data_IF_992771285187
#
_entry.id   IF_992771285187
#
_cell.length_a   1.000
_cell.length_b   1.000
_cell.length_c   1.000
_cell.angle_alpha   90.00
_cell.angle_beta   90.00
_cell.angle_gamma   90.00
#
_symmetry.space_group_name_H-M   'P 1'
#
loop_
_entity.id
_entity.type
_entity.pdbx_description
1 polymer ?
#
# COMPACT_ATOMS: atom_id res chain seq x y z
N UNK A 1 -25.80 -3.19 -8.48
CA UNK A 1 -25.67 -3.20 -10.27
C UNK A 1 -24.56 -1.81 -10.30
N UNK A 2 -24.07 -1.23 -9.96
CA UNK A 2 -22.85 -0.61 -9.96
C UNK A 2 -21.73 -0.82 -10.65
N UNK A 3 -21.61 -1.85 -10.24
CA UNK A 3 -20.25 -3.13 -10.84
C UNK A 3 -20.18 -2.93 -12.19
N UNK A 4 -20.98 -3.04 -13.01
CA UNK A 4 -21.55 -3.75 -14.00
C UNK A 4 -21.23 -3.09 -15.40
N UNK A 5 -20.58 -2.18 -15.46
CA UNK A 5 -19.99 -1.42 -17.08
C UNK A 5 -18.58 -0.77 -16.76
N UNK A 6 -17.90 -0.55 -16.40
CA UNK A 6 -16.28 -0.20 -15.71
C UNK A 6 -15.77 -1.46 -15.21
N UNK A 7 -16.28 -2.20 -15.28
CA UNK A 7 -15.80 -3.38 -14.70
C UNK A 7 -15.55 -4.45 -15.61
N UNK A 8 -15.98 -4.66 -16.88
CA UNK A 8 -15.85 -5.12 -18.16
C UNK A 8 -15.06 -4.39 -18.82
N UNK A 9 -14.65 -3.34 -18.95
CA UNK A 9 -13.87 -2.46 -19.70
C UNK A 9 -12.31 -2.62 -19.22
N UNK A 10 -12.14 -2.67 -17.69
CA UNK A 10 -10.82 -2.68 -17.12
C UNK A 10 -10.41 -4.54 -16.53
N UNK A 11 -11.20 -5.12 -17.16
CA UNK A 11 -11.02 -6.74 -17.14
C UNK A 11 -10.42 -7.22 -18.76
N UNK A 12 -11.07 -6.29 -19.72
CA UNK A 12 -10.07 -6.34 -21.08
C UNK A 12 -9.13 -5.90 -20.78
N UNK A 13 -8.45 -4.86 -20.38
CA UNK A 13 -7.45 -3.96 -20.24
C UNK A 13 -6.37 -4.98 -19.40
N UNK A 14 -6.85 -5.66 -18.25
CA UNK A 14 -5.80 -6.16 -17.54
C UNK A 14 -5.39 -7.76 -18.64
N UNK A 15 -6.31 -8.12 -19.24
CA UNK A 15 -6.39 -9.40 -19.93
C UNK A 15 -5.30 -9.16 -21.42
N UNK A 16 -5.11 -8.15 -21.72
CA UNK A 16 -3.97 -7.74 -22.99
C UNK A 16 -2.98 -7.26 -22.48
N UNK A 17 -2.95 -7.33 -21.04
CA UNK A 17 -1.71 -6.70 -20.24
C UNK A 17 -1.04 -7.99 -19.21
N UNK A 18 -1.86 -9.43 -19.33
CA UNK A 18 -1.29 -10.29 -19.07
C UNK A 18 -1.99 -11.74 -19.50
N UNK A 19 -1.30 -12.10 -21.38
CA UNK A 19 -1.98 -12.97 -21.64
C UNK A 19 -1.79 -14.36 -20.72
N UNK A 20 -0.91 -14.65 -20.24
CA UNK A 20 -0.66 -16.05 -19.56
C UNK A 20 -1.42 -16.31 -18.09
N UNK A 21 -2.02 -15.41 -17.61
CA UNK A 21 -2.96 -14.97 -16.16
C UNK A 21 -4.14 -15.00 -16.70
N UNK A 22 -4.70 -16.30 -15.62
CA UNK A 22 -6.10 -16.68 -14.99
C UNK A 22 -7.03 -15.66 -15.33
N UNK A 23 -8.25 -14.88 -15.95
CA UNK A 23 -8.94 -14.20 -16.14
C UNK A 23 -10.64 -14.42 -15.21
N UNK A 24 -10.49 -14.10 -13.92
CA UNK A 24 -11.59 -14.14 -13.20
C UNK A 24 -12.78 -13.45 -13.90
N UNK A 25 -14.26 -13.86 -13.56
CA UNK A 25 -15.40 -13.50 -13.43
C UNK A 25 -15.82 -12.38 -12.41
N UNK A 26 -15.26 -11.81 -11.81
CA UNK A 26 -15.42 -11.41 -10.47
C UNK A 26 -14.78 -9.76 -10.65
N UNK A 27 -15.36 -8.62 -10.04
CA UNK A 27 -14.16 -7.81 -9.94
C UNK A 27 -12.84 -7.92 -9.87
N UNK A 28 -11.96 -6.73 -10.76
CA UNK A 28 -10.67 -6.79 -10.62
C UNK A 28 -10.25 -5.45 -10.72
N UNK A 29 -9.23 -5.28 -10.18
CA UNK A 29 -8.33 -4.14 -10.06
C UNK A 29 -6.81 -3.92 -10.20
N UNK A 30 -6.24 -3.23 -11.28
CA UNK A 30 -4.85 -2.58 -11.19
C UNK A 30 -4.19 -2.25 -10.01
N UNK A 31 -3.42 -2.45 -9.18
CA UNK A 31 -2.91 -1.99 -8.21
C UNK A 31 -1.27 -1.65 -8.68
N UNK A 32 -0.57 -0.23 -8.51
CA UNK A 32 0.56 -0.26 -8.55
C UNK A 32 1.47 -0.19 -7.32
N UNK A 33 2.20 -0.43 -7.03
CA UNK A 33 2.93 -0.61 -5.85
C UNK A 33 4.06 0.54 -6.02
N UNK A 34 4.65 1.88 -5.66
CA UNK A 34 5.80 2.20 -5.80
C UNK A 34 6.80 2.74 -4.58
N UNK A 35 7.78 2.70 -4.44
CA UNK A 35 8.71 3.40 -3.65
C UNK A 35 10.02 3.07 -3.69
N UNK A 36 11.02 3.73 -2.61
CA UNK A 36 12.44 3.25 -3.35
C UNK A 36 13.23 1.60 -2.69
N UNK A 37 14.41 1.23 -3.63
CA UNK A 37 14.28 -0.14 -3.27
C UNK A 37 14.44 -0.52 -2.00
N UNK A 38 13.93 -2.09 -2.00
CA UNK A 38 14.47 -2.25 0.16
C UNK A 38 13.19 -1.62 0.97
N UNK A 39 12.42 -0.93 0.70
CA UNK A 39 11.03 -0.67 1.61
C UNK A 39 10.30 -1.69 2.30
N UNK A 40 10.17 -3.16 1.26
CA UNK A 40 10.05 -3.89 1.53
C UNK A 40 8.28 -4.17 0.63
N UNK A 41 7.98 -3.87 -0.54
CA UNK A 41 7.16 -3.94 -1.55
C UNK A 41 6.52 -5.35 -1.64
N UNK A 42 7.76 -5.62 -2.77
CA UNK A 42 7.59 -7.49 -2.69
C UNK A 42 7.17 -8.35 -1.49
N UNK A 43 7.98 -7.90 -0.68
CA UNK A 43 7.55 -8.56 0.72
C UNK A 43 6.26 -8.36 1.35
N UNK A 44 5.87 -7.36 1.26
CA UNK A 44 4.70 -7.60 1.69
C UNK A 44 3.44 -7.80 0.92
N UNK A 45 3.93 -7.95 -0.72
CA UNK A 45 2.61 -8.48 -2.00
C UNK A 45 2.59 -10.04 -1.61
N UNK A 46 4.30 -10.77 -1.37
CA UNK A 46 4.12 -12.50 -1.27
C UNK A 46 4.22 -12.58 0.00
N UNK A 47 3.86 -12.15 1.33
CA UNK A 47 3.07 -12.18 2.84
C UNK A 47 1.72 -12.43 2.58
N UNK A 48 0.88 -11.05 1.34
CA UNK A 48 -0.54 -11.57 1.19
C UNK A 48 -1.03 -12.85 0.23
N UNK A 49 -0.17 -13.25 -0.99
CA UNK A 49 0.40 -14.17 -1.67
C UNK A 49 0.48 -15.54 -1.04
N UNK A 50 1.36 -15.81 0.04
CA UNK A 50 1.57 -16.97 0.51
C UNK A 50 1.88 -17.58 1.51
N UNK A 51 1.34 -16.49 2.90
CA UNK A 51 0.88 -15.89 3.84
C UNK A 51 2.19 -16.18 5.00
N UNK A 52 3.63 -16.47 4.19
CA UNK A 52 5.24 -16.14 4.59
C UNK A 52 5.63 -15.11 4.46
N UNK A 53 6.59 -14.93 5.28
CA UNK A 53 7.46 -13.97 5.27
C UNK A 53 8.84 -13.84 4.64
N UNK A 54 9.32 -13.42 3.86
CA UNK A 54 10.14 -14.04 3.03
C UNK A 54 11.80 -13.20 3.62
N UNK A 55 12.31 -13.96 4.14
CA UNK A 55 13.89 -13.05 5.05
C UNK A 55 15.01 -12.37 4.27
N UNK A 56 15.17 -13.35 2.81
CA UNK A 56 15.90 -12.98 1.78
C UNK A 56 15.64 -11.63 1.26
N UNK A 57 16.14 -10.63 1.23
CA UNK A 57 16.21 -9.30 0.28
C UNK A 57 17.01 -9.98 -1.13
N UNK A 58 16.34 -9.67 -2.43
CA UNK A 58 16.47 -9.70 -3.55
C UNK A 58 15.73 -8.36 -4.19
N UNK A 59 16.81 -7.70 -5.20
CA UNK A 59 16.15 -6.77 -5.93
C UNK A 59 15.31 -7.18 -7.04
N UNK A 60 14.20 -6.57 -6.75
CA UNK A 60 12.93 -6.89 -8.00
C UNK A 60 13.74 -5.89 -9.53
N UNK A 61 13.78 -6.67 -10.43
CA UNK A 61 14.43 -6.59 -11.76
C UNK A 61 12.62 -6.61 -12.44
N UNK A 62 12.62 -5.52 -13.02
CA UNK A 62 11.35 -5.30 -14.00
C UNK A 62 10.03 -5.55 -13.14
N UNK A 63 9.43 -5.50 -13.40
CA UNK A 63 7.90 -5.87 -12.90
C UNK A 63 7.23 -7.13 -12.93
N UNK A 64 6.52 -7.27 -11.58
CA UNK A 64 6.05 -8.40 -11.34
C UNK A 64 4.83 -8.17 -10.86
N UNK A 65 3.98 -9.00 -11.64
CA UNK A 65 2.33 -9.35 -11.35
C UNK A 65 1.78 -10.06 -10.28
N UNK A 66 1.13 -9.65 -9.36
CA UNK A 66 0.85 -11.03 -8.40
C UNK A 66 -1.10 -10.45 -8.02
N UNK A 67 -1.67 -11.58 -8.20
CA UNK A 67 -2.89 -11.74 -8.22
C UNK A 67 -3.25 -12.02 -6.82
N UNK A 68 -3.90 -11.03 -5.73
CA UNK A 68 -4.22 -11.64 -4.31
C UNK A 68 -6.08 -11.20 -4.30
N UNK A 69 -6.82 -12.36 -4.27
CA UNK A 69 -7.97 -12.11 -3.61
C UNK A 69 -8.37 -11.94 -2.42
N UNK A 70 -9.46 -11.00 -1.84
CA UNK A 70 -10.40 -10.97 -1.15
C UNK A 70 -11.57 -11.33 -0.73
N UNK A 71 -11.96 -11.88 -0.12
CA UNK A 71 -13.79 -11.82 0.33
C UNK A 71 -14.45 -10.43 1.30
N UNK A 72 -15.32 -9.85 0.46
CA UNK A 72 -15.83 -9.02 0.72
C UNK A 72 -17.53 -9.21 1.18
N UNK A 73 -17.82 -8.64 2.41
CA UNK A 73 -19.17 -8.49 2.56
C UNK A 73 -19.77 -8.40 1.02
N UNK A 74 -19.19 -8.07 0.04
CA UNK A 74 -19.92 -7.45 -0.68
C UNK A 74 -19.66 -8.60 -2.14
N UNK A 75 -18.82 -9.76 -2.17
CA UNK A 75 -18.56 -10.49 -2.81
C UNK A 75 -16.79 -10.50 -2.81
N UNK A 76 -16.50 -11.49 -3.64
CA UNK A 76 -14.61 -11.96 -4.46
C UNK A 76 -14.56 -10.70 -5.16
N UNK A 77 -13.30 -9.88 -4.21
CA UNK A 77 -12.26 -8.92 -5.44
C UNK A 77 -10.85 -9.61 -5.72
N UNK A 78 -10.89 -8.87 -6.94
CA UNK A 78 -8.81 -8.83 -7.00
C UNK A 78 -8.01 -7.83 -6.98
N UNK A 79 -7.24 -7.61 -6.45
CA UNK A 79 -5.81 -6.98 -6.81
C UNK A 79 -4.82 -7.72 -7.80
N UNK A 80 -4.48 -7.27 -8.65
CA UNK A 80 -3.51 -7.45 -9.81
C UNK A 80 -1.94 -6.54 -9.24
N UNK A 81 -1.19 -6.63 -8.41
CA UNK A 81 -0.51 -6.39 -7.60
C UNK A 81 0.75 -6.25 -8.57
N UNK A 82 0.81 -4.96 -8.94
CA UNK A 82 1.99 -4.93 -9.92
C UNK A 82 3.22 -3.87 -8.93
N UNK A 83 4.14 -5.02 -9.11
CA UNK A 83 5.80 -4.71 -7.86
C UNK A 83 6.46 -4.32 -8.81
N UNK A 84 6.89 -3.26 -8.51
CA UNK A 84 8.35 -2.52 -9.53
C UNK A 84 9.26 -2.41 -9.29
N UNK A 85 10.01 -2.20 -10.01
CA UNK A 85 11.74 -2.29 -9.68
C UNK A 85 11.84 -0.55 -9.55
N UNK A 86 10.65 0.61 -9.70
CA UNK A 86 10.65 1.73 -9.59
C UNK A 86 10.73 2.83 -10.35
N UNK A 87 10.68 2.35 -11.98
CA UNK A 87 11.19 3.72 -13.03
C UNK A 87 9.80 3.21 -13.94
N UNK A 88 9.24 2.37 -14.03
CA UNK A 88 8.16 2.08 -15.61
C UNK A 88 6.89 2.96 -15.00
N UNK A 89 6.64 3.46 -16.08
CA UNK A 89 5.50 4.25 -16.39
C UNK A 89 4.14 2.82 -16.45
N UNK A 90 3.28 2.74 -15.08
CA UNK A 90 2.91 1.83 -15.23
C UNK A 90 1.50 2.30 -14.64
N UNK A 91 0.27 2.23 -15.70
CA UNK A 91 -1.15 3.32 -15.41
C UNK A 91 -1.95 1.80 -14.53
N UNK A 92 -2.54 2.45 -13.49
CA UNK A 92 -2.94 1.90 -12.02
C UNK A 92 -4.44 1.86 -12.04
N UNK A 93 -5.53 1.92 -11.26
CA UNK A 93 -6.64 2.15 -10.70
C UNK A 93 -6.79 2.68 -9.55
N UNK A 94 -6.02 1.91 -8.56
CA UNK A 94 -5.14 2.70 -7.23
C UNK A 94 -3.58 2.21 -7.09
N UNK A 95 -3.10 2.60 -6.05
CA UNK A 95 -1.76 2.45 -5.84
C UNK A 95 -1.54 2.73 -4.28
N UNK A 96 -0.55 2.10 -4.21
CA UNK A 96 0.43 2.52 -2.89
C UNK A 96 1.47 2.77 -3.25
N UNK A 97 1.97 4.16 -2.23
CA UNK A 97 3.44 4.38 -1.98
C UNK A 97 4.11 4.13 -0.64
N UNK A 98 5.12 3.64 -0.87
CA UNK A 98 5.40 2.57 0.09
C UNK A 98 7.00 3.29 0.57
N UNK A 99 7.18 3.70 2.05
CA UNK A 99 8.39 3.95 2.42
C UNK A 99 9.03 3.34 3.61
N UNK A 100 10.34 2.95 4.25
CA UNK A 100 10.67 2.67 5.48
C UNK A 100 10.93 3.11 6.42
N UNK A 101 10.16 3.09 7.71
CA UNK A 101 10.24 4.09 8.81
C UNK A 101 11.77 4.10 9.38
N UNK A 102 12.89 3.12 9.01
CA UNK A 102 13.77 2.91 9.57
C UNK A 102 14.80 3.86 8.40
N UNK A 103 14.19 4.20 7.34
CA UNK A 103 15.24 4.91 6.54
C UNK A 103 14.72 6.34 6.03
N UNK A 104 15.12 7.21 6.32
CA UNK A 104 14.80 8.39 6.12
C UNK A 104 14.63 8.89 4.61
N UNK A 105 16.26 8.30 3.64
CA UNK A 105 15.42 8.93 2.64
C UNK A 105 14.84 8.58 1.84
N UNK A 106 13.81 6.95 2.36
CA UNK A 106 12.92 6.25 1.32
C UNK A 106 11.58 7.43 1.83
N UNK A 107 11.35 8.21 3.05
CA UNK A 107 10.44 8.67 3.15
C UNK A 107 10.28 10.40 2.41
N UNK A 108 12.03 11.04 2.34
CA UNK A 108 12.20 11.97 1.35
C UNK A 108 11.81 12.10 0.00
N UNK A 109 12.01 10.62 -0.81
CA UNK A 109 11.30 10.40 -1.54
C UNK A 109 10.23 10.37 -1.95
N UNK A 110 8.74 10.31 -0.77
CA UNK A 110 7.91 10.09 -1.41
C UNK A 110 7.23 11.23 -2.21
N UNK A 111 7.14 12.55 -2.42
CA UNK A 111 7.02 13.73 -3.03
C UNK A 111 7.28 13.01 -4.69
N UNK A 112 8.27 12.58 -4.96
CA UNK A 112 8.50 12.12 -6.07
C UNK A 112 8.16 11.22 -6.58
N UNK A 113 8.09 9.69 -5.75
CA UNK A 113 7.24 8.91 -6.43
C UNK A 113 5.91 9.41 -6.21
N UNK A 114 5.14 9.87 -5.59
CA UNK A 114 3.48 10.59 -6.22
C UNK A 114 3.64 11.30 -6.71
N UNK A 115 4.53 12.48 -7.51
CA UNK A 115 4.52 13.30 -8.69
C UNK A 115 4.48 12.39 -9.75
N UNK A 116 5.31 11.54 -10.00
CA UNK A 116 5.67 10.40 -11.12
C UNK A 116 4.23 9.05 -11.32
N UNK A 117 3.87 9.28 -10.02
CA UNK A 117 2.50 8.14 -10.12
C UNK A 117 1.62 9.24 -10.89
N UNK A 118 0.89 10.20 -10.26
CA UNK A 118 -0.28 11.09 -10.51
C UNK A 118 0.13 11.84 -11.86
N UNK A 119 1.43 11.50 -12.62
CA UNK A 119 1.78 11.83 -13.94
C UNK A 119 0.97 10.98 -14.96
N UNK A 120 1.13 9.56 -14.62
CA UNK A 120 0.60 8.63 -15.43
C UNK A 120 -0.77 8.14 -15.00
N UNK A 121 -1.08 8.34 -13.57
CA UNK A 121 -2.34 7.73 -13.38
C UNK A 121 -3.29 8.95 -12.72
N UNK A 122 -3.94 9.56 -12.98
CA UNK A 122 -4.80 10.73 -12.73
C UNK A 122 -6.01 10.05 -11.96
N UNK A 123 -6.24 10.75 -10.95
CA UNK A 123 -7.43 11.18 -10.03
C UNK A 123 -7.77 9.64 -9.25
N UNK A 124 -6.66 8.55 -9.35
CA UNK A 124 -7.06 7.07 -8.70
C UNK A 124 -6.68 7.05 -7.08
N UNK A 125 -7.61 6.29 -6.58
CA UNK A 125 -7.09 6.28 -4.87
C UNK A 125 -5.57 5.77 -4.65
N UNK A 126 -4.72 6.52 -4.00
CA UNK A 126 -3.32 6.26 -3.35
C UNK A 126 -3.58 6.24 -1.78
N UNK A 127 -2.94 5.21 -1.52
CA UNK A 127 -2.90 4.94 -0.08
C UNK A 127 -1.24 5.37 0.52
N UNK A 128 -0.43 5.78 1.06
CA UNK A 128 0.84 6.12 1.79
C UNK A 128 1.22 4.63 3.12
N UNK A 129 2.00 3.99 2.60
CA UNK A 129 2.06 3.19 3.67
C UNK A 129 3.58 3.51 4.14
N UNK A 130 4.01 3.50 5.73
CA UNK A 130 5.14 3.51 6.48
C UNK A 130 5.51 1.67 6.97
N UNK A 131 6.56 0.77 6.67
CA UNK A 131 6.63 -0.16 6.91
C UNK A 131 8.01 -0.51 7.83
N UNK A 132 7.64 -1.33 8.53
CA UNK A 132 8.79 -1.64 9.38
C UNK A 132 9.05 -1.16 10.79
N UNK A 133 7.70 -0.72 10.81
CA UNK A 133 7.32 -0.10 12.07
C UNK A 133 7.31 -1.49 13.42
N UNK A 134 8.00 -2.64 13.13
CA UNK A 134 8.37 -3.36 14.14
C UNK A 134 9.88 -3.29 14.63
N UNK A 135 11.27 -2.71 13.81
CA UNK A 135 11.80 -2.01 14.10
C UNK A 135 12.24 -1.12 15.18
N UNK A 136 12.94 -1.51 16.36
CA UNK A 136 13.01 -0.56 17.14
C UNK A 136 13.92 0.89 16.95
N UNK A 137 14.63 0.88 16.06
CA UNK A 137 15.75 1.83 15.45
C UNK A 137 15.02 2.59 14.51
N UNK A 138 13.77 3.32 14.58
CA UNK A 138 13.09 4.04 13.91
C UNK A 138 13.81 5.46 13.44
N UNK A 139 13.72 5.64 12.70
CA UNK A 139 14.46 7.22 11.94
C UNK A 139 13.29 8.21 11.32
N UNK A 140 12.33 7.66 10.84
CA UNK A 140 11.03 8.68 10.93
C UNK A 140 9.97 8.28 11.23
N UNK A 141 10.07 9.35 12.65
CA UNK A 141 8.90 9.70 13.79
C UNK A 141 7.34 9.67 13.11
N UNK A 142 6.50 9.08 13.72
CA UNK A 142 5.02 9.13 12.98
C UNK A 142 4.85 10.78 12.73
N UNK A 143 4.78 11.72 14.21
CA UNK A 143 4.75 13.20 14.05
C UNK A 143 5.04 13.67 12.68
N UNK A 144 6.30 13.13 12.07
CA UNK A 144 6.85 13.79 10.93
C UNK A 144 6.53 13.67 9.70
N UNK A 145 5.59 12.26 9.60
CA UNK A 145 4.80 12.32 8.37
C UNK A 145 3.52 12.73 8.10
N UNK A 146 3.91 13.76 7.53
CA UNK A 146 3.06 15.06 7.08
C UNK A 146 2.79 14.81 5.64
N UNK A 147 3.43 14.71 4.68
CA UNK A 147 3.43 14.50 3.33
C UNK A 147 1.49 13.63 2.86
N UNK A 148 1.34 13.12 3.18
CA UNK A 148 -0.33 12.72 3.56
C UNK A 148 -1.56 13.54 3.55
N UNK A 149 -1.16 14.46 5.00
CA UNK A 149 -2.02 15.53 5.04
C UNK A 149 -2.00 15.88 3.96
N UNK A 150 -1.27 16.92 3.53
CA UNK A 150 -0.48 18.12 2.43
C UNK A 150 -1.35 17.27 0.84
N UNK A 151 -1.52 16.25 0.85
CA UNK A 151 -2.00 15.57 -0.26
C UNK A 151 -3.79 14.78 -0.33
N UNK A 152 -3.85 15.17 0.95
CA UNK A 152 -4.82 14.31 1.65
C UNK A 152 -4.62 12.80 0.69
N UNK A 153 -4.12 12.13 1.27
CA UNK A 153 -3.88 10.78 1.25
C UNK A 153 -4.09 9.95 2.29
N UNK A 154 -4.83 8.67 2.75
CA UNK A 154 -4.63 7.75 3.72
C UNK A 154 -3.18 7.41 3.80
N UNK A 155 -3.00 7.28 5.38
CA UNK A 155 -1.80 6.82 5.94
C UNK A 155 -1.89 5.93 6.71
N UNK A 156 -1.12 4.57 6.33
CA UNK A 156 -1.05 3.34 7.52
C UNK A 156 0.71 3.28 8.10
N UNK A 157 0.96 2.72 9.07
CA UNK A 157 1.95 2.50 9.67
C UNK A 157 1.48 0.87 9.56
N UNK A 158 2.18 0.00 8.75
CA UNK A 158 2.30 -1.31 8.82
C UNK A 158 3.83 -2.25 9.02
N UNK A 159 3.71 -3.88 9.44
CA UNK A 159 5.04 -4.36 8.98
C UNK A 159 4.16 -5.79 8.73
N UNK A 160 4.94 -5.83 7.67
CA UNK A 160 4.94 -7.54 7.00
C UNK A 160 5.41 -8.11 7.75
N UNK A 161 6.19 -7.69 8.61
CA UNK A 161 7.04 -9.14 9.18
C UNK A 161 6.43 -9.82 10.57
N UNK A 162 5.68 -8.52 11.41
CA UNK A 162 4.78 -8.74 12.30
C UNK A 162 3.30 -8.62 11.74
N UNK A 163 2.89 -8.62 10.78
CA UNK A 163 1.59 -8.24 10.20
C UNK A 163 0.32 -7.45 10.97
N UNK A 164 1.58 -6.74 11.25
CA UNK A 164 0.91 -5.29 11.89
C UNK A 164 0.04 -4.39 10.65
N UNK A 165 -1.33 -4.03 10.58
CA UNK A 165 -2.11 -3.12 9.51
C UNK A 165 -2.07 -3.94 8.34
N UNK A 166 -1.87 -5.20 8.45
CA UNK A 166 -1.71 -6.23 7.21
C UNK A 166 -2.60 -5.50 5.55
N UNK A 167 -3.73 -5.63 6.23
CA UNK A 167 -4.87 -5.77 5.87
C UNK A 167 -5.07 -4.05 5.26
N UNK A 168 -5.28 -3.19 5.98
CA UNK A 168 -5.27 -2.07 6.17
C UNK A 168 -5.30 -0.89 4.81
N UNK A 169 -4.37 -1.46 3.84
CA UNK A 169 -4.40 -0.43 3.26
C UNK A 169 -4.98 -1.02 1.77
N UNK A 170 -5.31 -2.15 1.42
CA UNK A 170 -6.03 -2.89 0.46
C UNK A 170 -7.70 -3.12 0.88
N UNK A 171 -8.18 -2.71 1.71
CA UNK A 171 -9.43 -2.15 2.51
C UNK A 171 -9.80 -0.93 2.03
N UNK A 172 -8.83 0.25 2.87
CA UNK A 172 -9.32 0.86 2.22
C UNK A 172 -9.45 1.19 0.54
N UNK A 173 -8.34 1.21 -0.15
CA UNK A 173 -8.59 0.83 -1.51
C UNK A 173 -9.89 -0.08 -1.83
N UNK A 174 -9.92 -0.91 -1.46
CA UNK A 174 -11.38 -1.97 -1.64
C UNK A 174 -12.90 -0.77 -1.53
N UNK A 175 -12.65 0.13 -0.17
CA UNK A 175 -13.93 1.07 -0.07
C UNK A 175 -13.84 1.99 -1.55
N UNK A 176 -12.46 2.48 -1.59
CA UNK A 176 -12.47 3.45 -2.47
C UNK A 176 -12.66 3.25 -3.91
N UNK A 177 -12.69 1.93 -4.10
CA UNK A 177 -13.02 1.70 -6.17
C UNK A 177 -14.69 1.33 -5.77
N UNK A 178 -14.78 0.27 -4.70
CA UNK A 178 -16.45 0.13 -4.52
C UNK A 178 -17.09 1.23 -4.41
N UNK A 179 -16.49 2.76 -3.78
CA UNK A 179 -17.55 3.88 -3.45
C UNK A 179 -18.66 3.18 -2.03
N UNK A 180 -18.34 2.37 -1.85
CA UNK A 180 -18.93 1.25 0.05
C UNK A 180 -17.74 1.39 1.09
N UNK A 181 -18.50 2.89 1.77
CA UNK A 181 -17.75 2.99 3.12
C UNK A 181 -17.84 1.24 4.47
N UNK A 182 -18.82 0.73 3.94
CA UNK A 182 -19.39 -0.20 4.79
C UNK A 182 -18.68 -1.51 4.32
N UNK A 183 -17.84 -1.83 3.14
CA UNK A 183 -17.65 -2.56 2.53
C UNK A 183 -16.46 -3.48 3.94
N UNK A 184 -16.59 -4.86 4.26
CA UNK A 184 -15.40 -5.16 4.72
C UNK A 184 -14.97 -6.61 4.63
N UNK A 185 -13.82 -7.13 4.64
CA UNK A 185 -12.97 -7.95 4.58
C UNK A 185 -14.33 -9.27 5.58
N UNK A 186 -14.82 -10.77 5.09
CA UNK A 186 -15.38 -11.53 5.24
C UNK A 186 -14.49 -12.49 5.61
N UNK A 187 -13.30 -12.91 5.00
CA UNK A 187 -12.09 -13.73 5.56
C UNK A 187 -10.85 -12.85 5.47
N UNK A 188 -9.92 -13.51 6.31
CA UNK A 188 -8.76 -13.10 6.69
C UNK A 188 -7.66 -14.02 5.99
N UNK A 189 -6.65 -13.58 5.43
CA UNK A 189 -5.79 -14.38 4.89
C UNK A 189 -4.94 -15.31 5.77
N UNK A 190 -4.90 -16.79 5.44
CA UNK A 190 -4.38 -17.54 6.40
C UNK A 190 -2.37 -17.43 6.13
N UNK A 191 -2.75 -16.63 7.38
CA UNK A 191 -0.91 -16.23 7.62
C UNK A 191 -0.35 -17.05 8.27
N UNK A 192 0.97 -17.52 8.30
CA UNK A 192 2.00 -17.71 9.27
C UNK A 192 1.95 -16.91 10.33
N UNK A 193 2.52 -17.39 11.84
CA UNK A 193 2.18 -16.52 13.13
C UNK A 193 3.22 -15.74 12.44
N UNK A 194 3.72 -14.27 13.12
CA UNK A 194 4.40 -13.35 13.20
C UNK A 194 5.72 -13.61 13.70
N UNK A 195 6.97 -13.43 13.06
CA UNK A 195 8.43 -13.87 13.60
C UNK A 195 8.35 -13.03 14.55
N UNK A 196 8.02 -11.63 14.52
CA UNK A 196 8.15 -10.93 15.65
C UNK A 196 6.99 -10.21 16.22
N UNK A 197 6.83 -10.42 17.55
CA UNK A 197 5.88 -9.68 18.27
C UNK A 197 6.39 -7.87 18.25
N UNK A 198 5.39 -7.49 17.93
CA UNK A 198 5.07 -5.97 17.76
C UNK A 198 4.69 -5.57 18.90
N UNK A 199 5.57 -4.33 19.60
CA UNK A 199 5.28 -3.47 20.83
C UNK A 199 3.73 -2.93 20.45
N UNK A 200 2.94 -3.29 20.91
CA UNK A 200 1.26 -3.18 20.77
C UNK A 200 1.03 -1.19 21.24
N UNK A 201 1.99 -0.97 22.54
CA UNK A 201 2.22 0.28 23.65
C UNK A 201 2.57 1.55 22.57
N UNK A 202 4.27 0.48 22.07
CA UNK A 202 4.79 2.09 21.07
C UNK A 202 4.00 2.20 19.68
N UNK A 203 2.99 0.91 19.45
CA UNK A 203 2.18 1.76 17.97
C UNK A 203 1.18 2.19 18.51
N UNK A 204 0.44 1.89 19.72
CA UNK A 204 -1.09 2.77 20.15
C UNK A 204 -0.10 4.54 20.72
N UNK A 205 0.74 4.64 21.09
CA UNK A 205 1.58 5.94 21.25
C UNK A 205 1.84 6.75 19.57
N UNK A 206 2.25 5.72 19.05
CA UNK A 206 2.43 6.00 17.22
C UNK A 206 1.12 6.88 16.99
N UNK A 207 0.19 5.91 17.32
CA UNK A 207 -1.49 6.65 16.52
C UNK A 207 -1.77 7.53 17.20
N UNK A 208 -1.56 7.64 18.47
CA UNK A 208 -2.07 8.63 19.47
C UNK A 208 -1.35 10.13 18.83
N UNK A 209 -0.06 10.22 18.49
CA UNK A 209 0.92 11.31 18.09
C UNK A 209 0.32 11.71 16.43
N UNK A 210 -0.18 10.98 15.64
CA UNK A 210 -0.12 10.72 14.62
C UNK A 210 -1.90 11.80 14.34
N UNK A 211 -2.35 11.33 15.32
CA UNK A 211 -4.05 11.77 15.50
C UNK A 211 -4.04 13.13 15.79
N UNK A 212 -2.75 13.50 16.82
CA UNK A 212 -2.77 14.41 17.75
C UNK A 212 -2.30 15.49 16.51
N UNK A 213 -1.09 15.19 15.61
CA UNK A 213 -0.52 15.97 14.67
C UNK A 213 -1.38 16.39 13.55
N UNK A 214 -2.75 16.01 13.22
CA UNK A 214 -4.03 15.71 12.27
C UNK A 214 -4.38 17.06 12.81
N UNK A 215 -4.90 17.54 13.95
CA UNK A 215 -5.29 18.84 14.73
C UNK A 215 -4.09 20.10 14.50
N UNK A 216 -2.73 19.28 14.41
CA UNK A 216 -2.08 21.03 14.32
C UNK A 216 -1.83 21.38 12.45
N UNK A 217 -1.47 22.61 12.52
CA UNK A 217 -1.12 23.43 11.61
C UNK A 217 -0.27 22.68 10.61
N UNK A 218 0.15 22.36 8.93
CA UNK A 218 0.91 21.65 8.52
C UNK A 218 2.06 22.87 8.88
N UNK A 219 3.51 22.64 8.82
CA UNK A 219 4.53 23.22 8.44
C UNK A 219 4.73 23.75 6.91
N UNK A 220 5.14 24.77 7.58
CA UNK A 220 5.66 25.22 6.03
C UNK A 220 6.38 24.67 5.10
N UNK A 221 6.32 24.72 3.77
CA UNK A 221 7.47 23.51 2.43
C UNK A 221 8.67 24.17 2.94
N UNK A 222 9.23 24.86 4.09
CA UNK A 222 10.93 25.08 3.81
C UNK A 222 11.46 24.76 5.41
N UNK A 223 10.46 24.35 6.02
CA UNK A 223 10.86 23.41 7.30
C UNK A 223 11.08 21.94 7.05
N UNK A 224 12.90 21.89 6.10
CA UNK A 224 13.24 20.72 6.59
C UNK A 224 13.29 19.94 7.99
N UNK A 225 12.59 19.50 8.36
CA UNK A 225 12.29 18.52 9.91
C UNK A 225 13.67 17.33 10.49
N UNK A 226 14.61 17.78 9.47
CA UNK A 226 15.41 16.88 9.66
C UNK A 226 16.69 16.95 9.71
N UNK A 227 16.59 17.78 10.82
CA UNK A 227 17.80 18.29 11.40
C UNK A 227 18.31 17.25 12.78
#
# INVERSE_FOLDING_TARGET
PIYNRKSKVQVEEVREALPNQQTVDYPSFKLVIVGDGGTGKTTFVKRHLTGEFEKKYEPTIGVEVHPLDFFTNCGKIRFYCWDTAGQENIHGQCAIIMFDVTARLTYKNVPTWHRDLCRVCENIPIVLCGNKVDVKNRQVKAKQVTFHRKKNLQYYEISAKSNYNFEKPFLYLARKLAGDTNLHFVESPALAPPEVQIDLAAQQQHEAELLAAASQPLPDDDDDQFE
#
